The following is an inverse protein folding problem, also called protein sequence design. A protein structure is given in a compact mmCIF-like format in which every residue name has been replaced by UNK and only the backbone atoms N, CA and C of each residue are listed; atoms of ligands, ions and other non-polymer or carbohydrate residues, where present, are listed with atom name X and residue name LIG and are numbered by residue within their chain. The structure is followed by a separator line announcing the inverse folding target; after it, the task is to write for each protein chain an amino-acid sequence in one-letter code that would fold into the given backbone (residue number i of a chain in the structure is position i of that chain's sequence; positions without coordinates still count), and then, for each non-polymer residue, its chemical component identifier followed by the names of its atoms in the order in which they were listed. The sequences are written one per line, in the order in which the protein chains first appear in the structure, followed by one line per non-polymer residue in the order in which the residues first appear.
data_IF_850016622413
#
_entry.id   IF_850016622413
#
_cell.length_a   1.000
_cell.length_b   1.000
_cell.length_c   1.000
_cell.angle_alpha   90.00
_cell.angle_beta   90.00
_cell.angle_gamma   90.00
#
_symmetry.space_group_name_H-M   'P 1'
#
loop_
_entity.id
_entity.type
_entity.pdbx_description
1 polymer ?
#
# COMPACT_ATOMS: atom_id res chain seq x y z
N UNK A 1 16.93 -16.57 -11.44
CA UNK A 1 16.21 -15.63 -10.11
C UNK A 1 15.06 -16.31 -9.98
N UNK A 2 14.45 -17.12 -8.88
CA UNK A 2 13.07 -17.63 -8.75
C UNK A 2 12.21 -16.34 -8.87
N UNK A 3 10.66 -15.97 -9.50
CA UNK A 3 9.85 -15.51 -9.62
C UNK A 3 9.08 -15.26 -8.61
N UNK A 4 9.49 -16.17 -7.54
CA UNK A 4 8.63 -16.50 -6.44
C UNK A 4 8.29 -15.20 -5.18
N UNK A 5 8.09 -13.99 -5.96
CA UNK A 5 7.47 -12.70 -5.27
C UNK A 5 6.06 -12.68 -5.61
N UNK A 6 5.84 -12.81 -6.47
CA UNK A 6 4.31 -12.94 -7.18
C UNK A 6 3.32 -13.83 -6.05
N UNK A 7 2.58 -13.43 -5.44
CA UNK A 7 1.50 -14.49 -5.02
C UNK A 7 0.19 -14.96 -6.01
N UNK A 8 -0.18 -15.23 -7.32
CA UNK A 8 -1.03 -15.27 -7.74
C UNK A 8 -2.23 -15.70 -6.94
N UNK A 9 -2.98 -14.92 -6.50
CA UNK A 9 -4.57 -15.59 -6.13
C UNK A 9 -5.33 -16.09 -6.76
N UNK A 10 -5.07 -17.59 -7.38
CA UNK A 10 -5.61 -18.33 -8.29
C UNK A 10 -6.02 -19.17 -7.37
N UNK A 11 -7.14 -20.10 -7.74
CA UNK A 11 -7.19 -22.24 -7.69
C UNK A 11 -6.90 -21.92 -8.88
N UNK A 12 -5.81 -23.15 -9.01
CA UNK A 12 -5.19 -23.59 -10.31
C UNK A 12 -5.90 -24.93 -10.54
N UNK A 13 -7.42 -25.10 -9.69
CA UNK A 13 -8.19 -26.21 -10.48
C UNK A 13 -9.09 -25.57 -11.03
N UNK A 14 -10.05 -24.19 -10.56
CA UNK A 14 -10.75 -23.32 -11.11
C UNK A 14 -10.31 -23.29 -12.07
N UNK A 15 -8.88 -22.51 -12.80
CA UNK A 15 -8.45 -22.17 -13.96
C UNK A 15 -8.61 -23.42 -14.95
N UNK A 16 -8.38 -24.38 -14.55
CA UNK A 16 -8.80 -25.39 -15.41
C UNK A 16 -9.38 -25.84 -15.64
N UNK A 17 -11.03 -25.24 -15.15
CA UNK A 17 -12.02 -25.36 -15.24
C UNK A 17 -12.60 -24.18 -16.37
N UNK A 18 -11.90 -22.93 -16.37
CA UNK A 18 -12.73 -21.98 -17.01
C UNK A 18 -13.69 -20.86 -15.95
N UNK A 19 -13.47 -21.64 -14.98
CA UNK A 19 -14.55 -20.62 -13.75
C UNK A 19 -13.73 -19.54 -13.39
N UNK A 20 -14.96 -18.65 -13.21
CA UNK A 20 -14.30 -16.89 -12.34
C UNK A 20 -13.45 -17.50 -11.29
N UNK A 21 -12.86 -16.87 -10.39
CA UNK A 21 -11.98 -16.82 -9.33
C UNK A 21 -12.98 -16.15 -7.97
N UNK A 22 -14.22 -17.00 -8.04
CA UNK A 22 -15.13 -16.45 -6.67
C UNK A 22 -15.15 -17.25 -5.83
N UNK A 23 -14.24 -17.84 -5.56
CA UNK A 23 -13.52 -18.67 -4.50
C UNK A 23 -13.66 -17.83 -3.06
N UNK A 24 -13.74 -18.69 -2.26
CA UNK A 24 -14.31 -18.13 -0.57
C UNK A 24 -13.14 -16.89 -0.07
N UNK A 25 -11.68 -17.31 -0.22
CA UNK A 25 -10.77 -16.17 -0.63
C UNK A 25 -11.13 -14.77 -1.15
N UNK A 26 -11.75 -15.13 -2.38
CA UNK A 26 -12.02 -13.61 -2.82
C UNK A 26 -13.32 -12.97 -2.26
N UNK A 27 -14.13 -13.64 -2.09
CA UNK A 27 -15.54 -13.10 -1.18
C UNK A 27 -15.22 -12.55 0.37
N UNK A 28 -14.10 -13.04 0.80
CA UNK A 28 -13.62 -12.70 2.36
C UNK A 28 -13.00 -11.23 2.10
N UNK A 29 -11.85 -11.42 0.70
CA UNK A 29 -11.14 -10.18 0.51
C UNK A 29 -12.49 -9.35 0.11
N UNK A 30 -13.24 -9.23 -0.83
CA UNK A 30 -14.38 -8.53 -1.09
C UNK A 30 -14.96 -8.18 0.16
N UNK A 31 -15.50 -8.89 0.98
CA UNK A 31 -16.24 -8.47 2.45
C UNK A 31 -15.37 -7.45 2.77
N UNK A 32 -13.77 -7.70 3.38
CA UNK A 32 -12.80 -6.87 3.58
C UNK A 32 -12.39 -5.92 3.56
N UNK A 33 -12.74 -5.55 2.11
CA UNK A 33 -13.03 -4.65 0.88
C UNK A 33 -13.67 -3.64 1.51
N UNK A 34 -14.97 -3.85 1.43
CA UNK A 34 -15.75 -3.47 1.82
C UNK A 34 -15.72 -2.92 2.90
N UNK A 35 -15.37 -3.60 4.20
CA UNK A 35 -15.50 -3.10 5.96
C UNK A 35 -14.21 -2.32 5.76
N UNK A 36 -13.18 -2.00 4.90
CA UNK A 36 -12.28 -1.40 5.54
C UNK A 36 -12.80 0.42 4.78
N UNK A 37 -13.15 -0.01 3.63
CA UNK A 37 -13.80 1.47 2.61
C UNK A 37 -14.68 1.72 3.82
N UNK A 38 -16.12 1.22 4.37
CA UNK A 38 -16.76 2.10 5.30
C UNK A 38 -15.63 2.47 6.58
N UNK A 39 -14.88 1.98 7.25
CA UNK A 39 -14.06 2.54 8.14
C UNK A 39 -13.26 4.16 7.72
N UNK A 40 -12.88 3.23 6.66
CA UNK A 40 -11.66 5.10 5.82
C UNK A 40 -13.08 5.75 5.79
N UNK A 41 -13.96 5.98 5.35
CA UNK A 41 -14.95 6.81 4.74
C UNK A 41 -15.47 7.72 6.36
N UNK A 42 -15.40 6.76 7.54
CA UNK A 42 -15.74 7.30 8.81
C UNK A 42 -14.90 7.95 9.27
N UNK A 43 -13.16 7.73 9.35
CA UNK A 43 -12.35 8.29 9.83
C UNK A 43 -11.70 9.46 9.13
N UNK A 44 -12.18 9.27 7.40
CA UNK A 44 -11.75 10.91 6.90
C UNK A 44 -12.62 11.65 7.10
N UNK A 45 -13.64 11.77 7.37
CA UNK A 45 -15.33 12.60 8.02
C UNK A 45 -14.87 13.19 9.43
N UNK A 46 -14.34 12.22 10.14
CA UNK A 46 -14.44 12.67 11.60
C UNK A 46 -13.65 13.66 12.33
N UNK A 47 -14.05 14.48 12.95
CA UNK A 47 -13.18 16.29 13.54
C UNK A 47 -11.93 15.18 13.93
N UNK A 48 -11.38 16.51 13.68
CA UNK A 48 -9.41 15.96 13.73
C UNK A 48 -9.63 15.71 15.59
N UNK A 49 -9.98 16.90 16.58
CA UNK A 49 -9.89 17.19 17.69
C UNK A 49 -10.54 15.51 18.25
N UNK A 50 -11.39 14.60 17.57
CA UNK A 50 -11.65 13.43 18.38
C UNK A 50 -10.87 12.26 18.48
N UNK A 51 -9.48 12.70 19.44
CA UNK A 51 -8.91 11.59 19.29
C UNK A 51 -8.95 10.28 19.71
N UNK A 52 -10.10 10.04 20.57
CA UNK A 52 -10.79 8.80 21.02
C UNK A 52 -11.13 7.83 19.79
N UNK A 53 -12.09 8.50 19.15
CA UNK A 53 -12.44 8.04 17.54
C UNK A 53 -11.77 7.80 16.94
N UNK A 54 -10.55 8.83 16.79
CA UNK A 54 -10.02 7.91 15.63
C UNK A 54 -9.07 6.89 15.80
N UNK A 55 -8.43 6.65 16.96
CA UNK A 55 -7.98 5.65 17.58
C UNK A 55 -8.75 4.25 17.46
N UNK A 56 -10.02 4.53 17.76
CA UNK A 56 -10.79 3.28 17.61
C UNK A 56 -10.93 3.22 16.16
N UNK A 57 -10.82 3.79 15.55
CA UNK A 57 -11.10 3.70 13.98
C UNK A 57 -9.96 3.07 13.53
N UNK A 58 -8.60 3.76 13.93
CA UNK A 58 -7.43 2.83 13.13
C UNK A 58 -7.62 1.56 14.06
N UNK A 59 -7.79 1.49 14.63
CA UNK A 59 -7.53 -0.10 15.85
C UNK A 59 -8.93 -1.32 14.74
N UNK A 60 -9.71 -0.51 14.64
CA UNK A 60 -10.77 -1.48 13.88
C UNK A 60 -10.00 -1.64 12.40
N UNK A 61 -9.56 -0.37 11.38
CA UNK A 61 -8.68 -1.00 9.96
C UNK A 61 -7.56 -1.69 10.47
N UNK A 62 -6.95 -1.96 11.38
CA UNK A 62 -5.39 -2.38 11.68
C UNK A 62 -5.81 -4.06 11.74
N UNK A 63 -6.86 -3.93 13.05
CA UNK A 63 -7.25 -4.78 13.78
C UNK A 63 -6.36 -4.67 15.29
N UNK A 64 -5.08 -4.01 15.32
CA UNK A 64 -4.66 -3.63 16.36
C UNK A 64 -4.96 -1.97 16.50
N UNK A 65 -4.21 -1.48 17.89
CA UNK A 65 -4.05 -0.14 18.15
C UNK A 65 -2.53 0.39 17.15
N UNK A 66 -2.92 1.65 17.13
CA UNK A 66 -1.34 2.03 16.83
C UNK A 66 -0.06 1.64 17.41
N UNK A 67 0.88 1.48 16.59
CA UNK A 67 2.07 1.46 18.11
C UNK A 67 2.81 2.75 18.16
N UNK A 68 3.48 2.81 19.13
CA UNK A 68 3.86 4.17 20.55
C UNK A 68 4.42 5.17 19.28
N UNK A 69 4.06 6.58 18.79
CA UNK A 69 4.37 7.53 18.27
C UNK A 69 4.14 7.22 17.05
N UNK A 70 3.35 6.36 16.29
CA UNK A 70 3.23 6.43 15.09
C UNK A 70 1.49 7.35 15.11
N UNK A 71 1.69 8.05 13.68
CA UNK A 71 1.04 9.55 13.15
C UNK A 71 0.75 9.10 12.08
N UNK A 72 -0.73 9.14 11.52
CA UNK A 72 -1.38 9.36 10.87
C UNK A 72 -2.19 10.15 10.22
N UNK A 73 -2.37 11.38 9.38
CA UNK A 73 -3.06 12.52 8.68
C UNK A 73 -4.28 12.09 8.00
N UNK A 74 -5.76 12.38 8.26
CA UNK A 74 -6.92 11.98 7.53
C UNK A 74 -6.41 12.66 6.20
N UNK A 75 -6.99 12.73 5.20
CA UNK A 75 -7.81 11.25 4.82
C UNK A 75 -6.76 10.21 4.62
N UNK A 76 -6.83 9.25 5.27
CA UNK A 76 -6.46 7.82 4.79
C UNK A 76 -6.97 6.70 3.79
N UNK A 77 -6.72 5.88 2.80
CA UNK A 77 -7.01 5.00 2.35
C UNK A 77 -6.56 3.82 2.38
N UNK A 78 -7.39 2.49 2.53
CA UNK A 78 -6.39 1.37 2.32
C UNK A 78 -7.19 0.65 2.08
N UNK A 79 -7.17 -0.90 1.24
CA UNK A 79 -8.08 -1.69 0.52
C UNK A 79 -8.23 -2.80 1.61
N UNK A 80 -7.41 -2.76 2.29
CA UNK A 80 -7.64 -4.45 3.39
C UNK A 80 -7.14 -3.82 4.88
N UNK A 81 -6.65 -3.01 5.19
CA UNK A 81 -5.87 -2.12 6.38
C UNK A 81 -5.49 -3.71 7.40
N UNK A 82 -5.46 -4.37 7.63
CA UNK A 82 -5.53 -5.62 8.63
C UNK A 82 -3.88 -6.46 8.22
N UNK A 83 -3.24 -6.13 6.72
CA UNK A 83 -1.95 -6.22 6.63
C UNK A 83 -1.26 -5.62 6.11
N UNK A 84 -1.67 -3.64 6.45
CA UNK A 84 -0.67 -2.39 6.52
C UNK A 84 -0.05 -2.92 8.15
N UNK A 85 1.40 -3.50 8.37
CA UNK A 85 1.92 -3.42 9.70
C UNK A 85 2.92 -1.97 9.54
N UNK A 86 3.06 -1.56 10.49
CA UNK A 86 3.72 -0.36 11.05
C UNK A 86 4.64 -0.38 12.09
N UNK A 87 5.95 0.35 12.21
CA UNK A 87 6.41 -0.15 13.38
C UNK A 87 6.47 1.45 13.88
N UNK A 88 7.04 1.35 15.04
CA UNK A 88 7.01 2.55 16.02
C UNK A 88 7.79 4.07 15.39
N UNK A 89 6.81 5.19 15.85
CA UNK A 89 7.40 6.25 15.04
C UNK A 89 7.21 6.61 13.18
N UNK A 90 6.41 5.87 12.97
CA UNK A 90 6.19 6.22 11.57
C UNK A 90 4.84 7.15 11.31
N UNK A 91 5.54 8.07 10.45
CA UNK A 91 4.52 9.56 10.37
C UNK A 91 3.88 8.97 8.84
N UNK A 92 2.61 9.21 8.76
CA UNK A 92 1.99 8.98 7.33
C UNK A 92 1.10 10.46 7.39
N UNK A 93 1.22 11.24 6.01
CA UNK A 93 1.00 12.58 5.73
C UNK A 93 -0.87 12.50 4.63
N UNK A 94 -1.00 13.29 4.64
CA UNK A 94 -2.77 13.31 4.10
C UNK A 94 -2.86 12.70 2.99
N UNK A 95 -3.53 11.89 2.87
CA UNK A 95 -4.12 11.53 1.33
C UNK A 95 -3.60 10.56 0.85
N UNK A 96 -2.49 9.62 1.60
CA UNK A 96 -2.33 8.30 1.43
C UNK A 96 -3.05 7.31 1.07
N UNK A 97 -2.14 6.40 -0.12
CA UNK A 97 -3.49 4.70 -0.33
C UNK A 97 -2.47 4.06 0.06
N UNK A 98 -2.74 3.10 0.53
CA UNK A 98 -2.32 2.01 0.73
C UNK A 98 -3.12 0.71 0.19
N UNK A 99 -2.83 0.11 -0.74
CA UNK A 99 -3.34 -1.28 -1.22
C UNK A 99 -2.40 -2.57 -0.50
N UNK A 100 -2.82 -2.77 0.14
CA UNK A 100 -1.84 -3.36 1.63
C UNK A 100 -2.68 -5.13 1.56
N UNK A 101 -3.13 -5.52 0.42
CA UNK A 101 -4.00 -6.84 0.25
C UNK A 101 -2.52 -8.12 -0.01
N UNK A 102 -1.72 -7.95 -0.43
CA UNK A 102 -0.24 -8.59 -0.03
C UNK A 102 0.55 -8.37 1.09
N UNK A 103 0.08 -7.50 1.41
CA UNK A 103 1.41 -6.70 2.51
C UNK A 103 2.28 -5.68 2.58
N UNK A 104 2.16 -4.37 3.54
CA UNK A 104 2.73 -3.76 2.91
C UNK A 104 3.79 -3.40 5.03
N UNK A 105 5.04 -3.54 4.92
CA UNK A 105 5.39 -3.37 6.13
C UNK A 105 6.29 -2.04 6.08
N UNK A 106 5.98 -1.00 7.15
CA UNK A 106 7.04 -0.09 7.44
C UNK A 106 7.74 0.26 8.56
N UNK A 107 8.56 0.43 8.65
CA UNK A 107 10.25 -0.08 9.70
C UNK A 107 9.56 1.73 10.11
N UNK A 108 10.52 1.38 11.40
CA UNK A 108 10.91 2.54 12.50
C UNK A 108 11.07 3.93 11.90
N UNK A 109 9.93 4.81 11.99
CA UNK A 109 10.62 6.27 12.01
C UNK A 109 10.53 5.96 10.25
N UNK A 110 9.93 5.62 9.58
CA UNK A 110 9.56 5.86 8.20
C UNK A 110 8.65 7.31 8.34
N UNK A 111 9.08 8.10 7.32
CA UNK A 111 8.15 9.04 7.10
C UNK A 111 7.31 9.09 5.49
N UNK A 112 6.66 8.83 5.57
CA UNK A 112 5.50 8.96 4.44
C UNK A 112 4.90 10.51 3.90
N UNK A 113 5.39 11.33 3.03
CA UNK A 113 4.64 12.01 2.39
C UNK A 113 3.68 12.13 1.80
N UNK A 114 2.44 13.53 1.83
CA UNK A 114 1.66 13.44 0.89
C UNK A 114 1.17 12.30 0.17
N UNK A 115 0.06 12.18 -0.09
CA UNK A 115 -0.74 11.47 -1.53
C UNK A 115 0.26 10.25 -2.31
N UNK A 116 1.32 9.73 -1.18
CA UNK A 116 1.66 8.39 -1.43
C UNK A 116 1.03 7.44 -1.87
N UNK A 117 1.57 6.66 -2.33
CA UNK A 117 0.74 5.19 -2.96
C UNK A 117 1.82 4.19 -2.73
N UNK A 118 0.88 3.09 -2.35
CA UNK A 118 1.71 1.92 -1.69
C UNK A 118 0.87 1.10 -2.48
N UNK A 119 1.25 -0.15 -2.82
CA UNK A 119 0.28 -0.74 -4.14
C UNK A 119 0.85 -1.94 -4.31
N UNK A 120 0.16 -3.15 -3.84
CA UNK A 120 0.39 -4.74 -3.39
C UNK A 120 0.15 -5.30 -4.35
N UNK A 121 -1.14 -5.09 -5.11
CA UNK A 121 -1.68 -6.37 -5.77
C UNK A 121 -1.83 -5.48 -7.15
N UNK A 122 -2.13 -6.51 -8.08
CA UNK A 122 -2.51 -5.68 -9.56
C UNK A 122 -3.30 -6.84 -10.41
N UNK A 123 -3.69 -6.37 -11.67
CA UNK A 123 -4.29 -7.28 -12.36
C UNK A 123 -3.09 -7.85 -13.85
N UNK A 124 -3.49 -9.02 -14.08
CA UNK A 124 -2.65 -9.42 -15.49
C UNK A 124 -2.83 -8.67 -16.60
N UNK A 125 -1.81 -8.36 -17.60
CA UNK A 125 -1.74 -7.59 -18.37
C UNK A 125 -3.00 -8.25 -19.67
N UNK A 126 -2.81 -9.13 -19.81
CA UNK A 126 -3.24 -10.35 -20.83
C UNK A 126 -5.30 -9.46 -20.12
N UNK A 127 -5.87 -9.23 -21.91
CA UNK A 127 -7.14 -8.72 -21.41
C UNK A 127 -8.11 -9.59 -21.02
N UNK A 128 -7.70 -10.66 -21.60
CA UNK A 128 -8.48 -12.24 -21.01
C UNK A 128 -8.72 -12.72 -20.11
N UNK A 129 -7.23 -12.25 -19.12
CA UNK A 129 -6.98 -12.50 -17.61
C UNK A 129 -7.52 -11.52 -16.50
N UNK A 130 -7.32 -10.70 -16.86
CA UNK A 130 -7.72 -9.25 -16.20
C UNK A 130 -8.88 -9.47 -15.58
N UNK A 131 -9.62 -9.82 -15.37
CA UNK A 131 -10.59 -9.87 -14.37
C UNK A 131 -10.71 -11.60 -13.98
N UNK A 132 -10.09 -12.50 -14.14
CA UNK A 132 -9.63 -13.62 -13.59
C UNK A 132 -9.00 -13.88 -12.89
N UNK A 133 -8.08 -12.99 -12.24
CA UNK A 133 -6.92 -13.35 -11.37
C UNK A 133 -6.46 -11.52 -10.84
N UNK A 134 -6.06 -12.09 -9.54
CA UNK A 134 -5.25 -11.05 -8.87
C UNK A 134 -3.49 -11.90 -8.91
N UNK A 135 -2.75 -10.35 -9.21
CA UNK A 135 -1.25 -10.66 -8.79
C UNK A 135 -0.84 -10.01 -7.82
N UNK A 136 0.12 -10.48 -6.62
CA UNK A 136 0.59 -9.65 -5.44
C UNK A 136 1.78 -10.04 -5.18
N UNK A 137 2.55 -8.88 -4.55
CA UNK A 137 3.90 -9.21 -3.70
C UNK A 137 3.90 -7.84 -2.93
N UNK A 138 4.12 -8.20 -1.46
CA UNK A 138 4.65 -7.10 -0.51
C UNK A 138 5.28 -6.24 -0.50
N UNK A 139 5.10 -5.17 0.21
CA UNK A 139 5.94 -4.06 -0.06
C UNK A 139 7.33 -4.07 1.50
N UNK A 140 8.25 -3.74 1.27
CA UNK A 140 9.21 -3.55 2.66
C UNK A 140 9.66 -2.21 2.59
N UNK A 141 9.31 -1.98 3.73
CA UNK A 141 10.00 -0.59 3.92
C UNK A 141 10.96 -0.26 5.25
N UNK A 142 11.72 -0.61 4.95
CA UNK A 142 13.03 -0.28 5.88
C UNK A 142 13.23 0.57 7.21
N UNK A 143 13.87 0.51 8.30
CA UNK A 143 13.60 1.75 9.26
C UNK A 143 14.17 2.77 8.32
N UNK A 144 13.89 4.19 8.96
CA UNK A 144 14.45 5.72 8.82
C UNK A 144 14.08 6.29 7.49
N UNK A 145 13.45 5.67 6.63
CA UNK A 145 13.11 5.77 5.11
C UNK A 145 11.75 7.21 5.04
N UNK A 146 12.64 8.17 4.28
CA UNK A 146 11.44 9.15 3.96
C UNK A 146 11.02 8.54 2.61
N UNK A 147 9.95 8.56 1.99
CA UNK A 147 9.00 8.65 0.79
C UNK A 147 8.03 10.02 0.60
N UNK A 148 9.00 10.78 -0.24
CA UNK A 148 8.07 11.91 -0.75
C UNK A 148 7.15 11.83 -1.23
N UNK A 149 6.33 13.25 -1.33
CA UNK A 149 5.00 13.41 -1.65
C UNK A 149 4.51 13.11 -3.22
N UNK A 150 3.99 12.11 -3.02
CA UNK A 150 2.86 11.51 -4.59
C UNK A 150 3.54 10.38 -5.03
N UNK A 151 4.82 9.97 -4.28
CA UNK A 151 5.77 8.83 -4.57
C UNK A 151 4.37 7.75 -5.04
N UNK A 152 5.29 6.59 -5.88
CA UNK A 152 4.39 5.80 -5.93
C UNK A 152 4.86 4.36 -5.98
N UNK A 153 4.55 3.41 -5.04
CA UNK A 153 5.64 2.08 -5.02
C UNK A 153 5.00 0.88 -5.21
N UNK A 154 5.50 -0.30 -6.57
CA UNK A 154 4.71 -0.97 -7.11
C UNK A 154 5.17 -2.20 -6.34
N UNK A 155 4.38 -3.08 -6.75
CA UNK A 155 4.58 -4.49 -5.68
C UNK A 155 5.71 -5.23 -5.52
N UNK A 156 5.91 -5.70 -4.80
CA UNK A 156 7.24 -6.35 -4.21
C UNK A 156 8.13 -5.70 -4.51
N UNK A 157 8.58 -4.33 -4.26
CA UNK A 157 9.44 -3.48 -4.02
C UNK A 157 9.68 -3.55 -2.32
N UNK A 158 11.25 -3.72 -2.55
CA UNK A 158 12.17 -3.43 -1.37
C UNK A 158 12.57 -2.01 -0.95
N UNK A 159 12.78 -1.58 -0.14
CA UNK A 159 13.39 -0.15 0.23
C UNK A 159 14.18 0.08 1.50
N UNK A 160 15.34 -0.29 0.88
CA UNK A 160 16.82 -0.71 2.01
C UNK A 160 16.37 1.01 3.46
N UNK A 161 17.29 0.63 4.02
CA UNK A 161 17.46 1.88 5.62
C UNK A 161 17.69 2.95 5.18
N UNK A 162 17.39 4.04 5.69
CA UNK A 162 18.14 5.33 5.52
C UNK A 162 17.72 5.84 4.15
N UNK A 163 17.09 5.16 3.16
CA UNK A 163 16.45 5.79 1.34
C UNK A 163 15.81 7.06 1.71
N UNK A 164 15.67 7.61 0.23
CA UNK A 164 15.10 8.78 0.16
C UNK A 164 14.31 8.10 -1.24
N UNK A 165 12.92 8.67 -1.15
CA UNK A 165 12.02 8.53 -2.32
C UNK A 165 11.69 9.81 -2.70
N UNK A 166 12.41 10.07 -4.00
CA UNK A 166 11.96 11.67 -4.09
C UNK A 166 10.50 12.04 -4.35
N UNK A 167 10.08 12.97 -4.67
CA UNK A 167 8.47 13.50 -5.07
C UNK A 167 8.13 13.10 -6.73
N UNK A 168 6.82 12.41 -6.38
CA UNK A 168 6.23 11.67 -7.73
C UNK A 168 7.14 10.96 -8.49
N UNK A 169 8.11 10.69 -7.43
CA UNK A 169 8.99 8.86 -7.51
C UNK A 169 7.86 7.67 -8.17
N UNK A 170 8.11 6.65 -9.31
CA UNK A 170 7.66 5.58 -9.47
C UNK A 170 8.34 4.70 -9.14
N UNK A 171 8.23 3.69 -8.21
CA UNK A 171 9.31 3.18 -7.41
C UNK A 171 8.98 1.62 -8.39
N UNK A 172 9.54 0.93 -9.13
CA UNK A 172 9.23 -0.55 -9.61
C UNK A 172 10.28 -1.96 -9.03
N UNK A 173 11.49 -1.12 -8.48
CA UNK A 173 12.85 -2.30 -8.46
C UNK A 173 13.13 -1.71 -6.79
N UNK A 174 13.84 -2.32 -6.54
CA UNK A 174 14.52 -2.06 -4.91
C UNK A 174 15.48 -1.31 -5.01
N UNK A 175 15.11 -0.50 -3.69
CA UNK A 175 15.95 0.63 -3.69
C UNK A 175 17.06 0.31 -2.42
N UNK A 176 18.17 0.89 -2.66
CA UNK A 176 19.48 0.19 -2.28
C UNK A 176 19.33 0.85 -0.39
N UNK A 177 19.89 0.42 0.68
CA UNK A 177 20.19 1.23 1.54
C UNK A 177 20.62 2.51 1.02
N UNK A 178 20.69 3.83 2.09
CA UNK A 178 21.56 5.43 2.07
C UNK A 178 21.05 5.46 0.50
N UNK A 179 20.33 5.86 -0.16
CA UNK A 179 19.86 6.15 -1.44
C UNK A 179 18.92 6.91 -1.64
N UNK A 180 19.34 7.62 -2.91
CA UNK A 180 18.25 8.21 -3.50
C UNK A 180 17.83 7.91 -4.83
N UNK A 181 16.45 7.29 -4.76
CA UNK A 181 16.09 7.07 -5.90
C UNK A 181 14.80 8.20 -6.07
N UNK A 182 14.43 8.49 -7.46
CA UNK A 182 13.56 9.79 -8.06
C UNK A 182 13.50 9.47 -9.45
N UNK A 183 12.04 9.87 -9.86
CA UNK A 183 11.51 9.69 -11.07
C UNK A 183 11.98 10.55 -12.29
N UNK A 184 11.74 10.20 -13.48
CA UNK A 184 12.06 10.94 -14.23
C UNK A 184 12.10 12.42 -14.84
N UNK A 185 12.62 13.45 -14.55
CA UNK A 185 12.72 15.18 -14.46
C UNK A 185 12.06 15.19 -15.47
N UNK A 186 10.85 16.30 -15.05
CA UNK A 186 10.29 16.95 -15.78
C UNK A 186 11.37 17.35 -17.08
N UNK A 187 10.39 17.53 -18.58
CA UNK A 187 11.62 17.91 -19.71
C UNK A 187 10.40 19.15 -20.52
N UNK A 188 10.93 20.07 -21.10
CA UNK A 188 10.43 21.13 -21.59
C UNK A 188 10.17 19.93 -22.88
N UNK A 189 8.75 19.97 -23.37
CA UNK A 189 8.63 19.38 -24.82
C UNK A 189 8.02 20.25 -25.84
N UNK A 190 7.63 21.58 -25.40
CA UNK A 190 7.20 22.23 -26.57
C UNK A 190 7.40 23.89 -25.67
N UNK A 191 8.28 24.71 -26.85
CA UNK A 191 7.11 26.14 -26.74
C UNK A 191 6.82 26.73 -27.08
N UNK A 192 6.34 27.95 -26.75
CA UNK A 192 4.88 28.55 -28.08
C UNK A 192 5.45 30.04 -27.82
#
# INVERSE_FOLDING_TARGET
MSNDRFMLIHDPELQARGERVLGAEFRAMSERVLRATELTSRLNVLPFDDEEGRAALFEQILGRPLPAGVTIYPPFYTDHGLRLDLAERVFVNQGCTFLDYAGIRLGRGVMVGPKATFITVGHPVDPGERRRFLSGAPIDVAENVWIGAGATILPGVSIGRDAVVAAGAVVADDVPAASLVAGPKGTVRRRW
#
